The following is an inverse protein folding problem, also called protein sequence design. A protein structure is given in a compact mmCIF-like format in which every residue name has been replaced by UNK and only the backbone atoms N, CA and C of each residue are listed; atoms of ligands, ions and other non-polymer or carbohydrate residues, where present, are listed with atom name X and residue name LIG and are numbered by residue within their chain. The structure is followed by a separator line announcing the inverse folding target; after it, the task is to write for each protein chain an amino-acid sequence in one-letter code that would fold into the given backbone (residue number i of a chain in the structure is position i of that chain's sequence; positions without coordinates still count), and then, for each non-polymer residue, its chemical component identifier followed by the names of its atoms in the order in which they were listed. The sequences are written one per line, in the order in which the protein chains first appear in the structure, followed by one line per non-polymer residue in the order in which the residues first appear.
data_IF_422848787344
#
_entry.id   IF_422848787344
#
_cell.length_a   1.000
_cell.length_b   1.000
_cell.length_c   1.000
_cell.angle_alpha   90.00
_cell.angle_beta   90.00
_cell.angle_gamma   90.00
#
_symmetry.space_group_name_H-M   'P 1'
#
loop_
_entity.id
_entity.type
_entity.pdbx_description
1 polymer ?
#
# COMPACT_ATOMS: atom_id res chain seq x y z
N UNK A 1 -1.80 13.31 21.14
CA UNK A 1 -0.21 13.76 21.16
C UNK A 1 -0.57 15.15 19.97
N UNK A 2 -1.49 16.59 20.20
CA UNK A 2 -1.89 17.04 19.00
C UNK A 2 -0.64 17.91 18.39
N UNK A 3 0.64 17.58 18.87
CA UNK A 3 1.47 18.01 17.67
C UNK A 3 2.04 16.89 16.70
N UNK A 4 1.54 16.03 16.92
CA UNK A 4 2.02 14.82 16.11
C UNK A 4 1.68 14.87 14.40
N UNK A 5 2.86 15.30 13.50
CA UNK A 5 2.46 14.91 12.34
C UNK A 5 2.84 13.72 11.27
N UNK A 6 3.36 12.94 11.79
CA UNK A 6 4.03 12.21 11.40
C UNK A 6 3.70 10.92 12.09
N UNK A 7 3.83 9.56 12.02
CA UNK A 7 4.24 8.41 12.35
C UNK A 7 3.92 6.91 11.35
N UNK A 8 4.88 6.19 11.95
CA UNK A 8 5.75 5.51 11.65
C UNK A 8 5.19 4.04 12.32
N UNK A 9 4.46 2.72 11.84
CA UNK A 9 3.97 1.61 12.27
C UNK A 9 4.23 0.56 11.32
N UNK A 10 4.79 -0.65 12.21
CA UNK A 10 5.36 -1.51 11.74
C UNK A 10 3.74 -2.62 11.92
N UNK A 11 3.25 -2.56 12.62
CA UNK A 11 1.96 -3.44 12.97
C UNK A 11 1.23 -2.70 13.10
N UNK A 12 -0.37 -2.88 12.27
CA UNK A 12 -1.32 -2.00 12.30
C UNK A 12 -2.58 -2.98 12.30
N UNK A 13 -3.12 -2.90 14.21
CA UNK A 13 -4.71 -3.56 14.63
C UNK A 13 -5.52 -2.44 14.41
N UNK A 14 -6.76 -2.90 14.20
CA UNK A 14 -7.58 -1.94 14.73
C UNK A 14 -7.81 -1.24 15.70
N UNK A 15 -7.91 -2.05 17.21
CA UNK A 15 -7.20 -0.96 18.37
C UNK A 15 -6.67 0.00 18.43
N UNK A 16 -5.03 -0.53 17.42
CA UNK A 16 -4.07 0.85 17.05
C UNK A 16 -4.52 1.60 16.39
N UNK A 17 -5.59 1.75 15.14
CA UNK A 17 -5.99 2.70 14.45
C UNK A 17 -7.12 3.46 14.97
N UNK A 18 -8.00 2.98 15.91
CA UNK A 18 -8.67 3.96 16.65
C UNK A 18 -8.43 4.71 17.61
N UNK A 19 -7.11 3.92 18.34
CA UNK A 19 -6.29 4.64 19.20
C UNK A 19 -5.61 6.01 18.73
N UNK A 20 -4.93 6.04 16.87
CA UNK A 20 -4.19 6.89 16.40
C UNK A 20 -5.45 8.24 15.86
N UNK A 21 -6.91 7.71 15.90
CA UNK A 21 -8.05 8.75 15.36
C UNK A 21 -7.72 9.41 16.44
N UNK A 22 -8.50 9.08 18.15
CA UNK A 22 -8.93 9.30 18.51
C UNK A 22 -7.61 10.46 19.48
N UNK A 23 -6.14 10.34 19.50
CA UNK A 23 -5.46 10.67 20.08
C UNK A 23 -4.97 11.82 18.93
N UNK A 24 -4.42 11.50 17.66
CA UNK A 24 -3.11 12.11 17.03
C UNK A 24 -4.34 13.06 15.95
N UNK A 25 -5.37 13.98 16.11
CA UNK A 25 -6.31 14.58 15.42
C UNK A 25 -5.14 15.74 14.05
N UNK A 26 -4.20 15.65 14.42
CA UNK A 26 -3.23 16.68 13.17
C UNK A 26 -1.88 15.63 12.34
N UNK A 27 -2.91 14.49 12.79
CA UNK A 27 -1.52 13.24 11.97
C UNK A 27 -1.60 13.57 10.49
N UNK A 28 -0.60 13.88 9.34
CA UNK A 28 -0.83 14.11 7.94
C UNK A 28 0.13 13.24 7.39
N UNK A 29 0.74 12.86 7.86
CA UNK A 29 1.81 11.87 7.02
C UNK A 29 1.55 9.89 8.01
N UNK A 30 1.30 9.24 7.29
CA UNK A 30 1.67 7.62 7.82
C UNK A 30 2.25 7.28 7.09
N UNK A 31 3.02 6.28 7.49
CA UNK A 31 4.42 5.30 7.07
C UNK A 31 3.63 3.91 7.91
N UNK A 32 3.03 2.82 6.75
CA UNK A 32 2.67 1.58 7.14
C UNK A 32 3.83 0.99 6.62
N UNK A 33 4.48 0.10 7.56
CA UNK A 33 5.25 -1.13 7.54
C UNK A 33 4.98 -2.39 7.23
N UNK A 34 5.01 -3.53 5.99
CA UNK A 34 4.47 -4.67 6.21
C UNK A 34 2.91 -4.63 6.56
N UNK A 35 2.24 -3.60 5.88
CA UNK A 35 0.95 -3.41 6.20
C UNK A 35 0.12 -4.83 5.50
N UNK A 36 -0.84 -5.29 5.86
CA UNK A 36 -1.61 -6.51 5.55
C UNK A 36 -3.08 -5.98 5.31
N UNK A 37 -3.28 -6.12 4.09
CA UNK A 37 -4.83 -5.66 3.78
C UNK A 37 -5.97 -6.83 4.33
N UNK A 38 -6.87 -5.92 4.91
CA UNK A 38 -8.14 -6.82 5.46
C UNK A 38 -9.09 -6.79 4.05
N UNK A 39 -10.20 -7.24 3.86
CA UNK A 39 -10.95 -7.48 2.87
C UNK A 39 -12.15 -6.29 3.40
N UNK A 40 -12.78 -5.12 2.61
CA UNK A 40 -13.34 -4.56 3.53
C UNK A 40 -12.69 -3.30 4.65
N UNK A 41 -11.34 -2.96 4.77
CA UNK A 41 -10.92 -2.18 5.95
C UNK A 41 -11.34 -0.86 6.42
N UNK A 42 -12.69 -0.94 6.73
CA UNK A 42 -13.64 0.51 6.67
C UNK A 42 -12.66 1.32 7.92
N UNK A 43 -12.01 0.66 8.66
CA UNK A 43 -11.41 1.09 9.57
C UNK A 43 -9.91 1.89 9.77
N UNK A 44 -9.08 1.46 8.55
CA UNK A 44 -8.37 1.88 8.10
C UNK A 44 -8.30 3.15 6.54
N UNK A 45 -9.79 2.95 6.13
CA UNK A 45 -10.48 4.11 5.45
C UNK A 45 -10.76 5.02 6.30
N UNK A 46 -11.16 4.80 7.64
CA UNK A 46 -11.95 6.10 8.33
C UNK A 46 -10.67 6.61 8.74
N UNK A 47 -9.46 6.03 8.93
CA UNK A 47 -8.61 5.97 9.90
C UNK A 47 -7.50 7.45 8.63
N UNK A 48 -7.67 7.20 7.11
CA UNK A 48 -6.81 8.40 6.27
C UNK A 48 -8.04 9.35 6.08
N UNK A 49 -9.18 8.87 6.12
CA UNK A 49 -9.96 10.12 5.81
C UNK A 49 -10.40 11.17 6.97
N UNK A 50 -10.68 10.27 8.20
CA UNK A 50 -10.50 11.05 9.37
C UNK A 50 -9.79 12.10 9.84
N UNK A 51 -8.75 12.12 9.54
CA UNK A 51 -7.40 12.61 9.85
C UNK A 51 -6.83 13.20 8.69
N UNK A 52 -7.81 13.24 7.18
CA UNK A 52 -7.16 13.79 6.29
C UNK A 52 -5.40 13.52 5.96
N UNK A 53 -5.39 12.57 5.47
CA UNK A 53 -4.27 12.08 5.48
C UNK A 53 -3.35 12.56 4.01
N UNK A 54 -1.93 13.36 3.84
CA UNK A 54 -1.60 14.00 2.51
C UNK A 54 -0.91 13.03 2.43
N UNK A 55 0.04 12.41 3.02
CA UNK A 55 1.20 11.56 3.02
C UNK A 55 1.13 10.27 3.28
N UNK A 56 1.33 8.99 2.17
CA UNK A 56 0.94 7.46 3.02
C UNK A 56 2.06 7.12 2.16
N UNK A 57 2.60 6.42 3.03
CA UNK A 57 3.39 5.21 2.77
C UNK A 57 3.20 4.24 3.03
N UNK A 58 3.11 3.02 2.01
CA UNK A 58 2.30 1.47 2.28
C UNK A 58 3.58 0.62 2.38
N UNK A 59 4.13 -0.25 2.96
CA UNK A 59 5.10 -1.26 2.03
C UNK A 59 3.56 -2.66 2.46
N UNK A 60 3.71 -3.45 2.03
CA UNK A 60 2.93 -4.41 1.72
C UNK A 60 3.76 -5.47 2.09
N UNK A 61 3.38 -6.30 3.46
CA UNK A 61 3.68 -8.00 3.83
C UNK A 61 3.49 -8.87 2.77
N UNK A 62 4.64 -9.25 2.05
CA UNK A 62 4.26 -10.36 1.32
C UNK A 62 3.89 -11.33 1.73
N UNK A 63 2.61 -11.81 1.00
CA UNK A 63 1.44 -13.06 1.26
C UNK A 63 1.09 -13.35 0.26
N UNK A 64 1.30 -14.89 0.24
CA UNK A 64 1.51 -15.72 -1.03
C UNK A 64 -0.63 -15.87 -1.88
N UNK A 65 -1.02 -14.57 -0.85
CA UNK A 65 -2.81 -14.41 -1.78
C UNK A 65 -2.51 -12.93 -2.72
N UNK A 66 -2.27 -13.31 -3.63
CA UNK A 66 -2.53 -11.87 -4.64
C UNK A 66 -3.81 -11.28 -4.60
N UNK A 67 -4.95 -11.99 -3.67
CA UNK A 67 -6.06 -11.40 -3.85
C UNK A 67 -6.29 -10.07 -2.70
N UNK A 68 -5.71 -9.45 -1.92
CA UNK A 68 -5.86 -8.50 -0.53
C UNK A 68 -5.17 -7.24 -0.99
N UNK A 69 -4.27 -7.19 -1.84
CA UNK A 69 -3.68 -5.56 -2.19
C UNK A 69 -4.60 -4.63 -3.09
N UNK A 70 -5.80 -5.29 -4.34
CA UNK A 70 -6.43 -4.58 -4.77
C UNK A 70 -7.48 -3.82 -4.16
N UNK A 71 -8.05 -3.86 -3.42
CA UNK A 71 -8.91 -3.71 -2.85
C UNK A 71 -8.61 -2.08 -1.85
N UNK A 72 -7.42 -2.06 -1.20
CA UNK A 72 -7.08 -1.09 -0.92
C UNK A 72 -6.56 0.11 -1.42
N UNK A 73 -6.14 -0.43 -2.96
CA UNK A 73 -5.68 0.97 -3.91
C UNK A 73 -6.53 1.61 -4.55
N UNK A 74 -8.05 1.17 -4.44
CA UNK A 74 -9.27 1.26 -5.11
C UNK A 74 -9.51 2.98 -4.82
N UNK A 75 -10.00 3.65 -5.66
CA UNK A 75 -10.46 5.25 -5.26
C UNK A 75 -11.43 5.00 -4.20
N UNK A 76 -11.91 4.31 -4.02
CA UNK A 76 -12.48 4.41 -3.53
C UNK A 76 -12.54 4.47 -1.67
N UNK A 77 -11.13 3.38 -1.54
CA UNK A 77 -10.43 3.97 -0.32
C UNK A 77 -9.26 5.23 -0.13
N UNK A 78 -8.70 5.68 -1.12
CA UNK A 78 -8.10 6.70 -0.87
C UNK A 78 -8.26 7.98 -0.53
N UNK A 79 -8.13 8.58 0.38
CA UNK A 79 -8.37 9.90 0.81
C UNK A 79 -8.53 11.47 -0.20
N UNK A 80 -9.24 12.27 -0.56
CA UNK A 80 -9.04 13.19 -1.39
C UNK A 80 -8.57 14.33 -0.89
N UNK A 81 -7.76 14.39 0.19
CA UNK A 81 -6.68 15.09 1.15
C UNK A 81 -5.16 14.39 0.61
N UNK A 82 -5.47 13.17 -0.04
CA UNK A 82 -4.16 12.65 -0.05
C UNK A 82 -3.01 13.43 -1.61
N UNK A 83 -1.95 14.39 -1.44
CA UNK A 83 -1.04 14.59 -2.22
C UNK A 83 0.33 13.50 -2.45
N UNK A 84 0.73 12.58 -1.65
CA UNK A 84 1.78 11.81 -1.88
C UNK A 84 1.79 10.55 -1.06
N UNK A 85 1.70 9.17 -2.44
CA UNK A 85 1.64 8.39 -2.11
C UNK A 85 2.76 7.03 -2.87
N UNK A 86 3.15 6.43 -1.65
CA UNK A 86 4.52 5.72 -1.92
C UNK A 86 3.89 3.98 -2.23
N UNK A 87 4.12 3.31 -2.75
CA UNK A 87 3.41 2.39 -2.62
C UNK A 87 4.83 1.49 -2.70
N UNK A 88 5.15 -0.01 -1.33
CA UNK A 88 6.34 -0.91 -1.58
C UNK A 88 5.19 -2.27 -2.15
N UNK A 89 5.42 -3.03 -3.13
CA UNK A 89 4.39 -3.77 -3.28
C UNK A 89 5.44 -4.97 -4.15
N UNK A 90 4.97 -6.25 -4.07
CA UNK A 90 5.11 -7.25 -5.18
C UNK A 90 3.83 -7.59 -6.03
N UNK A 91 3.58 -6.26 -6.50
CA UNK A 91 2.47 -6.01 -7.49
C UNK A 91 2.84 -6.63 -8.48
N UNK A 92 1.21 -7.78 -9.67
CA UNK A 92 1.49 -8.47 -11.10
C UNK A 92 0.91 -7.12 -11.38
N UNK A 93 1.31 -6.83 -12.56
CA UNK A 93 1.16 -5.49 -13.38
C UNK A 93 -0.06 -5.11 -13.83
N UNK A 94 -1.25 -6.19 -13.99
CA UNK A 94 -3.05 -6.20 -13.48
C UNK A 94 -2.96 -5.24 -12.48
N UNK A 95 -2.70 -4.80 -11.63
CA UNK A 95 -3.38 -4.01 -10.88
C UNK A 95 -2.90 -2.51 -10.85
N UNK A 96 -1.52 -2.35 -11.72
CA UNK A 96 -0.77 -0.90 -11.54
C UNK A 96 -2.13 -0.46 -12.37
N UNK A 97 -2.21 -0.37 -13.71
CA UNK A 97 -3.57 0.24 -14.47
C UNK A 97 -4.48 0.53 -13.60
N UNK A 98 -5.03 0.06 -13.19
CA UNK A 98 -6.52 0.00 -12.18
C UNK A 98 -6.03 1.04 -11.29
N UNK A 99 -4.70 1.21 -10.71
CA UNK A 99 -4.87 2.40 -9.54
C UNK A 99 -4.07 3.74 -10.32
N UNK A 100 -3.62 3.55 -11.52
CA UNK A 100 -3.36 4.52 -12.25
C UNK A 100 -4.78 5.21 -12.72
N UNK A 101 -5.76 4.47 -13.35
CA UNK A 101 -6.96 5.18 -13.98
C UNK A 101 -7.43 5.73 -12.67
N UNK A 102 -7.57 4.90 -11.21
CA UNK A 102 -8.14 5.82 -10.15
C UNK A 102 -7.63 7.45 -9.49
N UNK A 103 -5.79 6.82 -9.37
CA UNK A 103 -5.20 8.10 -9.34
C UNK A 103 -5.45 9.14 -10.57
N UNK A 104 -5.91 9.12 -11.64
CA UNK A 104 -6.26 10.30 -12.47
C UNK A 104 -7.38 10.81 -12.08
N UNK A 105 -8.01 10.85 -11.23
CA UNK A 105 -9.46 11.81 -10.30
C UNK A 105 -8.57 12.17 -9.23
N UNK A 106 -7.56 12.03 -8.83
CA UNK A 106 -7.11 12.26 -7.64
C UNK A 106 -6.38 13.69 -7.49
N UNK A 107 -6.32 14.76 -6.37
CA UNK A 107 -5.25 15.82 -6.60
C UNK A 107 -3.92 14.99 -6.59
N UNK A 108 -3.27 13.86 -6.62
CA UNK A 108 -1.93 13.54 -6.44
C UNK A 108 -0.58 14.24 -6.98
N UNK A 109 0.23 14.77 -6.46
CA UNK A 109 1.01 15.47 -6.84
C UNK A 109 2.39 14.70 -7.35
N UNK A 110 2.38 12.99 -6.19
CA UNK A 110 3.16 12.51 -6.85
C UNK A 110 2.70 10.85 -6.42
N UNK A 111 3.27 9.73 -7.11
CA UNK A 111 3.17 9.09 -6.87
C UNK A 111 4.07 7.85 -7.11
N UNK A 112 5.00 7.09 -6.42
CA UNK A 112 6.26 6.63 -6.54
C UNK A 112 5.77 4.95 -5.88
N UNK A 113 5.66 4.07 -7.42
CA UNK A 113 5.95 2.56 -7.03
C UNK A 113 7.37 1.72 -6.81
N UNK A 114 7.32 1.05 -5.41
CA UNK A 114 8.57 0.58 -5.62
C UNK A 114 8.37 -0.91 -6.01
N UNK A 115 8.25 -1.44 -7.02
CA UNK A 115 7.76 -3.28 -7.22
C UNK A 115 9.07 -4.09 -6.98
N UNK A 116 8.41 -4.82 -6.08
CA UNK A 116 9.91 -5.32 -5.13
C UNK A 116 10.05 -6.63 -5.82
N UNK A 117 11.39 -7.61 -6.63
CA UNK A 117 11.14 -8.59 -7.07
C UNK A 117 11.00 -9.87 -5.96
N UNK A 118 9.57 -10.26 -6.22
CA UNK A 118 10.02 -11.36 -5.80
C UNK A 118 10.97 -12.24 -5.96
N UNK A 119 12.07 -12.56 -5.28
CA UNK A 119 12.54 -14.11 -5.13
C UNK A 119 11.59 -15.13 -4.82
N UNK A 120 11.22 -15.66 -5.71
CA UNK A 120 10.64 -16.99 -5.94
C UNK A 120 11.26 -17.39 -5.46
N UNK A 121 11.37 -17.91 -3.76
CA UNK A 121 12.43 -19.26 -3.20
C UNK A 121 11.55 -20.41 -3.93
N UNK A 122 11.84 -20.89 -5.16
CA UNK A 122 11.63 -22.28 -5.59
C UNK A 122 12.52 -22.78 -4.51
N UNK A 123 11.53 -23.26 -3.51
CA UNK A 123 11.92 -24.45 -3.12
C UNK A 123 12.13 -25.84 -3.96
N UNK A 124 13.48 -25.95 -3.92
CA UNK A 124 13.66 -26.97 -5.02
C UNK A 124 13.28 -28.19 -4.77
N UNK A 125 12.86 -28.20 -5.86
CA UNK A 125 12.52 -29.91 -6.30
C UNK A 125 12.40 -29.77 -7.57
N UNK A 126 14.12 -29.86 -8.10
CA UNK A 126 14.94 -30.71 -9.18
C UNK A 126 14.23 -30.46 -10.86
N UNK A 127 15.42 -29.94 -11.57
CA UNK A 127 15.54 -30.26 -13.12
C UNK A 127 15.03 -29.07 -14.12
N UNK A 128 16.23 -28.31 -14.71
CA UNK A 128 16.63 -27.91 -16.42
C UNK A 128 15.58 -26.76 -16.12
N UNK A 129 16.53 -25.71 -16.23
CA UNK A 129 15.76 -24.51 -17.05
C UNK A 129 16.94 -24.06 -18.18
N UNK A 130 16.74 -24.83 -19.32
CA UNK A 130 17.90 -24.22 -20.32
C UNK A 130 17.20 -23.04 -20.84
N UNK A 131 17.93 -22.01 -20.88
CA UNK A 131 18.14 -21.69 -22.00
C UNK A 131 16.59 -20.49 -22.49
N UNK A 132 16.07 -19.55 -22.25
CA UNK A 132 15.58 -18.36 -23.54
C UNK A 132 15.60 -17.15 -23.19
N UNK A 133 17.12 -16.50 -23.25
CA UNK A 133 17.14 -14.65 -23.87
C UNK A 133 17.19 -14.62 -25.03
N UNK A 134 16.52 -14.96 -26.06
CA UNK A 134 16.01 -14.07 -26.94
C UNK A 134 14.79 -13.89 -27.41
N UNK A 135 14.25 -12.68 -26.83
CA UNK A 135 12.91 -12.78 -27.97
C UNK A 135 12.82 -10.85 -27.85
N UNK A 136 13.59 -9.81 -27.03
CA UNK A 136 13.39 -8.54 -27.30
C UNK A 136 14.61 -8.42 -27.71
N UNK A 137 15.11 -8.14 -28.69
CA UNK A 137 16.21 -7.35 -29.58
C UNK A 137 15.40 -7.15 -31.06
#
# INVERSE_FOLDING_TARGET
MPNLKELTLEVLTQEVMLSIIENCPNLTHLILKGYRPFPHDQIFKDLIQKLQITHLTITFLYSNSVISESSILSKEFLPPSLKYLVIHCGLITIYLDSLLDDCCYMKLKRLIIHIMKSFLYNSTNNSQFDDITDKYL
#
